data_IF_711566998436
#
_entry.id   IF_711566998436
#
_cell.length_a   1.000
_cell.length_b   1.000
_cell.length_c   1.000
_cell.angle_alpha   90.00
_cell.angle_beta   90.00
_cell.angle_gamma   90.00
#
_symmetry.space_group_name_H-M   'P 1'
#
loop_
_entity.id
_entity.type
_entity.pdbx_description
1 polymer ?
#
# COMPACT_ATOMS: atom_id res chain seq x y z
N UNK A 1 15.70 3.74 10.04
CA UNK A 1 14.52 3.34 8.76
C UNK A 1 14.08 1.93 9.50
N UNK A 2 13.34 1.49 9.72
CA UNK A 2 13.30 0.35 10.12
C UNK A 2 12.07 -0.06 8.57
N UNK A 3 13.02 -1.77 8.24
CA UNK A 3 11.88 -2.38 6.94
C UNK A 3 11.44 -3.60 7.87
N UNK A 4 10.40 -3.80 8.00
CA UNK A 4 9.63 -4.82 8.22
C UNK A 4 8.78 -5.44 6.90
N UNK A 5 9.34 -6.88 6.61
CA UNK A 5 8.65 -7.82 5.72
C UNK A 5 7.19 -8.21 6.95
N UNK A 6 5.83 -7.88 6.42
CA UNK A 6 4.67 -8.41 6.52
C UNK A 6 3.87 -9.17 5.46
N UNK A 7 2.61 -9.37 6.19
CA UNK A 7 1.49 -10.39 5.19
C UNK A 7 0.22 -9.69 5.54
N UNK A 8 -0.71 -9.23 4.62
CA UNK A 8 -1.69 -8.82 4.68
C UNK A 8 -2.88 -10.05 3.99
N UNK A 9 -3.78 -9.47 4.81
CA UNK A 9 -5.01 -10.52 4.38
C UNK A 9 -6.05 -10.20 3.00
N UNK A 10 -6.21 -8.69 3.00
CA UNK A 10 -6.80 -8.33 1.78
C UNK A 10 -5.59 -7.06 0.96
N UNK A 11 -5.63 -7.07 -0.55
CA UNK A 11 -5.36 -6.52 -1.25
C UNK A 11 -5.36 -5.16 -1.45
N UNK A 12 -7.08 -5.20 -2.17
CA UNK A 12 -7.68 -4.12 -2.51
C UNK A 12 -9.17 -4.03 -1.57
N UNK A 13 -8.09 -2.81 -0.65
CA UNK A 13 -9.62 -2.40 0.64
C UNK A 13 -10.85 -1.95 -0.55
N UNK A 14 -11.99 -1.83 -0.15
CA UNK A 14 -12.88 -0.51 -0.45
C UNK A 14 -12.40 0.97 -0.57
N UNK A 15 -11.96 1.93 -0.95
CA UNK A 15 -12.03 2.89 -1.03
C UNK A 15 -12.87 4.34 -0.41
N UNK A 16 -12.66 5.56 0.14
CA UNK A 16 -13.55 6.06 0.53
C UNK A 16 -12.98 7.55 -0.78
N UNK A 17 -12.41 7.71 -1.19
CA UNK A 17 -11.68 8.46 -2.30
C UNK A 17 -13.00 8.65 -3.11
N UNK A 18 -12.89 9.70 -4.07
CA UNK A 18 -13.60 10.30 -4.85
C UNK A 18 -13.20 9.69 -6.03
N UNK A 19 -14.21 8.73 -6.38
CA UNK A 19 -13.81 8.14 -7.98
C UNK A 19 -12.94 6.83 -7.91
N UNK A 20 -12.60 6.47 -6.51
CA UNK A 20 -12.38 4.98 -6.48
C UNK A 20 -13.20 4.35 -6.26
N UNK A 21 -12.86 2.88 -6.60
CA UNK A 21 -13.60 1.62 -5.66
C UNK A 21 -12.80 1.06 -5.02
N UNK A 22 -11.46 0.87 -5.20
CA UNK A 22 -10.59 0.29 -4.35
C UNK A 22 -9.60 0.91 -3.82
N UNK A 23 -8.46 0.67 -2.75
CA UNK A 23 -7.10 0.96 -2.69
C UNK A 23 -6.59 -0.08 -2.47
N UNK A 24 -5.24 -0.02 -3.23
CA UNK A 24 -3.95 -0.61 -3.01
C UNK A 24 -2.92 -0.15 -2.64
N UNK A 25 -2.56 -0.47 -1.24
CA UNK A 25 -1.29 -0.22 -0.78
C UNK A 25 -0.67 -0.96 -0.31
N UNK A 26 0.41 -1.23 -1.52
CA UNK A 26 1.53 -2.13 -1.44
C UNK A 26 2.62 -1.78 0.24
N UNK A 27 2.75 -0.67 0.67
CA UNK A 27 3.09 -0.78 1.86
C UNK A 27 2.66 0.33 3.07
N UNK A 28 2.89 0.39 4.00
CA UNK A 28 2.53 1.03 5.15
C UNK A 28 3.51 1.38 5.87
N UNK A 29 3.23 2.90 6.09
CA UNK A 29 4.60 3.76 6.59
C UNK A 29 5.38 4.24 5.32
N UNK A 30 6.39 5.54 4.80
CA UNK A 30 6.19 5.87 4.08
C UNK A 30 8.12 6.38 4.35
N UNK A 31 9.16 6.23 3.93
CA UNK A 31 10.21 6.52 3.59
C UNK A 31 10.91 8.04 3.71
N UNK A 32 9.76 8.69 3.01
CA UNK A 32 10.26 10.47 2.16
C UNK A 32 9.75 11.04 3.83
N UNK A 33 9.02 10.83 4.95
CA UNK A 33 8.67 11.47 6.15
C UNK A 33 7.92 12.74 5.47
N UNK A 34 7.05 13.52 5.06
CA UNK A 34 6.63 14.43 4.58
C UNK A 34 6.22 15.28 6.42
N UNK A 35 6.12 16.08 6.52
CA UNK A 35 5.70 16.63 7.84
C UNK A 35 3.99 16.99 7.24
N UNK A 36 3.58 17.07 6.14
CA UNK A 36 2.22 17.48 6.30
C UNK A 36 1.52 16.33 5.52
N UNK A 37 1.94 15.00 5.55
CA UNK A 37 1.90 13.84 5.31
C UNK A 37 0.52 13.41 6.45
N UNK A 38 -0.88 13.30 5.68
CA UNK A 38 -2.30 12.92 5.72
C UNK A 38 -2.21 11.65 6.72
N UNK A 39 -1.43 10.56 5.69
CA UNK A 39 -1.64 9.02 6.38
C UNK A 39 -1.71 9.09 7.72
N UNK A 40 -0.61 9.24 8.45
CA UNK A 40 -0.54 8.73 9.40
C UNK A 40 -1.91 8.44 10.72
N UNK A 41 -2.58 10.03 10.26
CA UNK A 41 -3.76 10.19 10.86
C UNK A 41 -5.31 9.69 10.28
N UNK A 42 -5.21 9.06 9.15
CA UNK A 42 -5.95 7.86 8.39
C UNK A 42 -5.62 6.94 8.52
N UNK A 43 -4.13 6.48 8.98
CA UNK A 43 -4.31 5.06 9.53
C UNK A 43 -4.35 4.66 11.40
N UNK A 44 -4.38 5.56 11.75
CA UNK A 44 -4.37 5.96 13.76
C UNK A 44 -3.02 5.59 13.87
N UNK A 45 -1.96 5.40 12.95
CA UNK A 45 -0.70 4.92 12.91
C UNK A 45 -0.11 6.01 14.62
N UNK A 46 0.45 5.26 15.49
CA UNK A 46 0.91 5.67 16.55
C UNK A 46 2.66 5.76 16.63
N UNK A 47 2.77 4.96 15.58
CA UNK A 47 4.67 4.69 15.36
C UNK A 47 5.05 6.57 14.44
N UNK A 48 6.48 6.56 15.17
CA UNK A 48 6.88 7.85 14.56
C UNK A 48 6.95 7.75 12.89
N UNK A 49 6.21 8.42 12.26
CA UNK A 49 5.98 8.85 10.58
C UNK A 49 7.38 8.82 10.00
N UNK A 50 7.68 7.96 8.69
CA UNK A 50 9.18 7.86 8.15
C UNK A 50 10.23 7.83 9.02
N UNK A 51 9.58 6.84 10.79
CA UNK A 51 11.05 5.95 10.82
C UNK A 51 10.25 4.26 10.43
N UNK A 52 9.49 3.86 9.90
CA UNK A 52 9.26 2.35 9.51
C UNK A 52 8.69 2.66 8.14
N UNK A 53 8.52 1.20 7.35
CA UNK A 53 7.94 0.42 6.34
C UNK A 53 7.62 -0.56 6.52
N UNK A 54 6.42 -0.80 6.49
CA UNK A 54 6.34 -2.24 6.38
C UNK A 54 5.99 -3.04 4.91
N UNK A 55 6.25 -3.93 4.75
CA UNK A 55 6.07 -4.44 3.42
C UNK A 55 5.52 -5.17 3.14
N UNK A 56 4.48 -5.38 2.30
CA UNK A 56 3.05 -6.19 2.26
C UNK A 56 3.70 -7.24 1.12
N UNK A 57 4.69 -8.49 1.95
CA UNK A 57 5.49 -9.26 0.44
C UNK A 57 4.07 -9.85 -0.30
N UNK A 58 3.17 -10.22 0.30
CA UNK A 58 2.63 -11.53 0.06
C UNK A 58 1.22 -10.45 -0.58
N UNK A 59 1.23 -9.31 -0.98
CA UNK A 59 0.65 -8.67 -1.87
C UNK A 59 0.08 -8.77 -3.09
N UNK A 60 0.78 -9.06 -4.08
CA UNK A 60 0.54 -9.18 -5.37
C UNK A 60 0.08 -10.73 -5.37
N UNK A 61 -0.02 -11.86 -4.66
CA UNK A 61 -0.48 -13.17 -4.33
C UNK A 61 -1.69 -13.05 -4.15
N UNK A 62 -2.13 -12.50 -3.39
CA UNK A 62 -3.46 -11.80 -2.56
C UNK A 62 -4.51 -11.08 -3.82
N UNK A 63 -3.41 -10.11 -4.29
CA UNK A 63 -4.63 -9.33 -5.82
C UNK A 63 -4.31 -10.38 -6.88
N UNK A 64 -3.74 -11.17 -7.30
CA UNK A 64 -3.77 -12.11 -8.13
C UNK A 64 -5.69 -13.07 -8.01
N UNK A 65 -5.77 -13.29 -6.35
CA UNK A 65 -6.92 -14.16 -5.79
C UNK A 65 -7.69 -13.18 -6.24
N UNK A 66 -8.31 -11.99 -6.13
CA UNK A 66 -9.08 -11.01 -5.53
C UNK A 66 -9.55 -10.62 -6.73
N UNK A 67 -8.67 -10.37 -7.98
CA UNK A 67 -9.10 -9.90 -9.12
C UNK A 67 -10.17 -10.68 -9.79
N UNK A 68 -9.81 -11.83 -9.92
CA UNK A 68 -10.51 -13.39 -10.13
C UNK A 68 -12.47 -13.36 -9.54
N UNK A 69 -12.43 -12.43 -8.46
CA UNK A 69 -13.99 -12.57 -7.56
C UNK A 69 -14.49 -10.92 -7.56
N UNK A 70 -13.37 -9.80 -7.48
CA UNK A 70 -14.03 -8.49 -7.57
C UNK A 70 -14.68 -8.02 -8.63
N UNK A 71 -15.30 -7.24 -8.72
CA UNK A 71 -16.07 -6.51 -9.66
C UNK A 71 -15.48 -5.44 -9.91
N UNK A 72 -15.18 -5.03 -10.98
CA UNK A 72 -14.46 -4.08 -12.06
C UNK A 72 -14.59 -2.86 -11.84
N UNK A 73 -13.43 -2.06 -11.28
CA UNK A 73 -13.56 -0.90 -10.49
C UNK A 73 -12.47 0.08 -10.87
N UNK A 74 -12.43 1.36 -10.71
CA UNK A 74 -10.68 2.28 -10.18
C UNK A 74 -10.22 2.06 -8.87
N UNK A 75 -8.84 1.02 -9.14
CA UNK A 75 -7.99 1.27 -8.11
C UNK A 75 -7.16 2.45 -8.03
N UNK A 76 -7.06 3.03 -6.42
CA UNK A 76 -5.85 4.05 -6.67
C UNK A 76 -4.56 3.22 -5.52
N UNK A 77 -3.39 3.46 -5.92
CA UNK A 77 -2.41 2.51 -5.52
C UNK A 77 -1.66 3.76 -4.79
N UNK A 78 -1.39 3.33 -3.81
CA UNK A 78 -0.43 4.18 -2.54
C UNK A 78 -1.25 5.42 -2.23
N UNK A 79 -2.33 5.32 -1.95
CA UNK A 79 -3.59 6.10 -1.10
C UNK A 79 -3.26 6.47 0.04
N UNK A 80 -2.49 5.72 0.98
CA UNK A 80 -2.07 6.20 2.51
C UNK A 80 -0.43 5.56 2.26
N UNK A 81 0.12 5.54 1.31
CA UNK A 81 1.70 5.26 1.86
C UNK A 81 2.06 5.52 0.42
N UNK A 82 3.39 5.98 -0.17
CA UNK A 82 4.21 5.93 -1.43
C UNK A 82 4.66 4.76 -2.06
N UNK A 83 3.41 4.53 -3.33
CA UNK A 83 3.96 3.30 -4.22
C UNK A 83 5.59 3.10 -4.65
N UNK A 84 6.09 3.97 -5.07
CA UNK A 84 7.25 3.84 -5.38
C UNK A 84 8.76 4.70 -4.50
N UNK A 85 8.26 4.25 -3.06
CA UNK A 85 9.12 5.03 -2.05
C UNK A 85 10.70 3.99 -2.73
N UNK A 86 11.56 4.78 -1.92
CA UNK A 86 12.94 4.12 -2.07
C UNK A 86 13.13 2.62 -1.69
N UNK A 87 11.91 1.84 -1.06
CA UNK A 87 12.15 0.73 -0.67
C UNK A 87 11.62 -0.46 -2.12
N UNK A 88 10.69 0.55 -2.66
CA UNK A 88 10.08 -0.21 -3.97
C UNK A 88 11.58 -0.78 -5.19
N UNK A 89 12.44 0.10 -5.05
CA UNK A 89 13.63 -0.20 -5.56
C UNK A 89 13.92 -1.71 -5.47
N UNK A 90 14.16 -2.07 -4.57
CA UNK A 90 14.34 -3.24 -3.96
C UNK A 90 13.38 -4.56 -3.75
N UNK A 91 12.19 -4.11 -3.05
CA UNK A 91 10.91 -4.83 -3.31
C UNK A 91 9.89 -5.16 -4.05
N UNK A 92 10.10 -4.51 -4.99
CA UNK A 92 9.13 -4.23 -6.35
C UNK A 92 7.61 -4.51 -5.79
N UNK A 93 6.81 -4.65 -5.16
CA UNK A 93 5.46 -4.61 -4.70
C UNK A 93 4.58 -4.31 -5.59
N UNK A 94 4.73 -3.02 -5.83
CA UNK A 94 3.85 -2.26 -6.32
C UNK A 94 3.92 -2.06 -8.30
N UNK A 95 5.35 -2.53 -8.62
CA UNK A 95 5.42 -3.35 -9.79
C UNK A 95 4.97 -4.75 -10.27
N UNK A 96 5.14 -5.79 -9.52
CA UNK A 96 4.32 -6.85 -9.29
C UNK A 96 2.99 -7.09 -9.24
N UNK A 97 2.27 -5.94 -8.59
CA UNK A 97 1.07 -5.90 -9.14
C UNK A 97 0.49 -5.06 -10.43
N UNK A 98 1.23 -3.95 -11.01
CA UNK A 98 1.24 -3.94 -12.16
C UNK A 98 1.27 -4.99 -13.32
N UNK A 99 2.01 -6.16 -13.28
CA UNK A 99 2.23 -6.77 -13.62
C UNK A 99 1.04 -8.31 -14.04
N UNK A 100 0.38 -7.95 -13.10
CA UNK A 100 -1.00 -8.73 -12.80
C UNK A 100 -2.23 -8.40 -14.01
#
# INVERSE_FOLDING_TARGET
MKINEIVCKTALSASKLPGLNYALNPYMGCEHSCVYCYAPAVLKEKRKWGSFVDVKRNLPNILAKELKKKKKGRVGIGTVTDAYQPAEKKYEITRRCLEI
#
